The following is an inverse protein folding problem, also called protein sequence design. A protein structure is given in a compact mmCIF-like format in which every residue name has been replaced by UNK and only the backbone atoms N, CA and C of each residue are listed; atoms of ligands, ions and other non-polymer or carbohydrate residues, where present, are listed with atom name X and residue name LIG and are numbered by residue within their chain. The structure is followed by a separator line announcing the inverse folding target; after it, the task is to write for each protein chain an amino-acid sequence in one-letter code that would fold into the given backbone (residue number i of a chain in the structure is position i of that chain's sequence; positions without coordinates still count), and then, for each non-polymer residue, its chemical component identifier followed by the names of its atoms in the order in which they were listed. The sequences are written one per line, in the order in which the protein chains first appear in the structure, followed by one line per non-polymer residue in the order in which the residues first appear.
data_IF_386536687961
#
_entry.id   IF_386536687961
#
_cell.length_a   1.000
_cell.length_b   1.000
_cell.length_c   1.000
_cell.angle_alpha   90.00
_cell.angle_beta   90.00
_cell.angle_gamma   90.00
#
_symmetry.space_group_name_H-M   'P 1'
#
loop_
_entity.id
_entity.type
_entity.pdbx_description
1 polymer ?
#
# COMPACT_ATOMS: atom_id res chain seq x y z
N UNK A 1 -2.59 4.28 0.29
CA UNK A 1 -2.56 4.48 1.98
C UNK A 1 -1.87 3.88 2.32
N UNK A 2 -1.64 3.44 3.69
CA UNK A 2 -0.71 2.47 3.97
C UNK A 2 -1.57 0.81 3.07
N UNK A 3 -0.57 0.03 3.00
CA UNK A 3 -0.66 -1.05 2.87
C UNK A 3 -0.64 -2.20 4.00
N UNK A 4 -1.66 -2.64 4.87
CA UNK A 4 -1.92 -3.16 6.21
C UNK A 4 -1.67 -4.86 5.67
N UNK A 5 -1.38 -5.78 6.68
CA UNK A 5 -1.08 -7.43 6.94
C UNK A 5 -2.48 -7.62 7.48
N UNK A 6 -3.05 -8.24 7.20
CA UNK A 6 -4.63 -8.84 7.70
C UNK A 6 -4.70 -10.02 7.81
N UNK A 7 -5.28 -10.23 9.16
CA UNK A 7 -5.15 -12.02 9.34
C UNK A 7 -6.41 -12.46 9.95
N UNK A 8 -6.57 -14.24 10.09
CA UNK A 8 -7.83 -14.01 10.46
C UNK A 8 -7.77 -15.57 11.49
N UNK A 9 -7.50 -14.95 13.16
CA UNK A 9 -7.31 -15.96 13.77
C UNK A 9 -8.34 -15.60 15.01
N UNK A 10 -9.63 -16.12 14.68
CA UNK A 10 -10.64 -15.97 15.48
C UNK A 10 -10.50 -15.83 17.32
N UNK A 11 -9.27 -17.04 17.73
CA UNK A 11 -8.93 -17.06 19.02
C UNK A 11 -7.69 -16.31 19.52
N UNK A 12 -7.32 -15.41 18.86
CA UNK A 12 -6.56 -14.48 19.24
C UNK A 12 -6.61 -13.28 19.10
N UNK A 13 -6.79 -12.64 20.67
CA UNK A 13 -7.80 -11.35 20.95
C UNK A 13 -7.00 -10.32 20.86
N UNK A 14 -5.61 -10.84 21.17
CA UNK A 14 -4.05 -9.67 20.78
C UNK A 14 -3.28 -9.11 19.74
N UNK A 15 -3.51 -8.20 19.40
CA UNK A 15 -2.64 -7.60 18.29
C UNK A 15 -1.73 -7.98 18.36
N UNK A 16 -0.96 -8.63 16.74
CA UNK A 16 -0.33 -9.36 16.15
C UNK A 16 0.98 -7.86 15.82
N UNK A 17 2.09 -8.27 15.77
CA UNK A 17 3.41 -7.51 15.86
C UNK A 17 4.09 -8.56 14.21
N UNK A 18 4.21 -7.78 13.64
CA UNK A 18 5.21 -8.50 12.24
C UNK A 18 6.06 -7.22 11.88
N UNK A 19 7.48 -8.19 11.47
CA UNK A 19 8.32 -6.99 10.61
C UNK A 19 8.91 -8.00 9.52
N UNK A 20 9.38 -7.34 9.06
CA UNK A 20 9.75 -7.53 7.18
C UNK A 20 10.47 -8.38 6.91
N UNK A 21 11.19 -9.04 7.45
CA UNK A 21 11.80 -10.52 7.79
C UNK A 21 10.70 -11.52 7.64
N UNK A 22 9.51 -11.11 8.63
CA UNK A 22 8.85 -12.53 9.07
C UNK A 22 7.46 -12.57 7.62
N UNK A 23 7.52 -11.52 7.19
CA UNK A 23 6.71 -11.25 6.76
C UNK A 23 7.21 -12.03 5.03
N UNK A 24 8.20 -11.41 4.47
CA UNK A 24 9.28 -12.03 3.49
C UNK A 24 9.41 -13.26 3.61
N UNK A 25 9.59 -14.09 4.72
CA UNK A 25 9.78 -15.67 4.72
C UNK A 25 8.48 -16.36 4.77
N UNK A 26 7.35 -15.65 5.52
CA UNK A 26 5.60 -16.34 5.35
C UNK A 26 5.37 -16.23 3.75
N UNK A 27 5.98 -15.27 2.95
CA UNK A 27 5.44 -15.03 1.51
C UNK A 27 6.42 -16.11 0.66
N UNK A 28 7.53 -16.29 1.19
CA UNK A 28 8.41 -17.67 0.86
C UNK A 28 7.98 -18.89 0.82
N UNK A 29 7.33 -19.07 1.85
CA UNK A 29 7.08 -20.37 2.19
C UNK A 29 7.95 -20.77 3.47
N UNK A 30 8.78 -20.13 3.47
CA UNK A 30 9.31 -20.56 5.21
C UNK A 30 9.24 -20.77 6.36
N UNK A 31 8.48 -19.67 6.46
CA UNK A 31 7.29 -19.73 7.56
C UNK A 31 6.03 -20.03 7.22
N UNK A 32 5.44 -21.06 7.92
CA UNK A 32 3.75 -22.30 7.53
C UNK A 32 3.25 -22.10 8.26
N UNK A 33 3.35 -21.75 9.38
CA UNK A 33 2.28 -22.20 10.77
C UNK A 33 2.27 -20.83 11.80
N UNK A 34 1.39 -20.55 12.74
CA UNK A 34 1.08 -19.42 13.04
C UNK A 34 2.12 -19.32 14.84
N UNK A 35 2.06 -20.60 15.34
CA UNK A 35 2.78 -20.98 16.30
C UNK A 35 4.58 -21.18 16.08
N UNK A 36 4.97 -20.39 14.62
CA UNK A 36 6.35 -20.82 14.55
C UNK A 36 7.13 -19.75 15.65
N UNK A 37 8.50 -20.22 16.25
CA UNK A 37 9.37 -19.49 16.77
C UNK A 37 9.09 -18.17 16.39
N UNK A 38 9.69 -17.95 15.22
CA UNK A 38 10.01 -16.83 14.51
C UNK A 38 8.64 -15.64 15.38
N UNK A 39 7.34 -15.69 14.67
CA UNK A 39 6.00 -15.00 15.01
C UNK A 39 5.77 -15.39 16.67
N UNK A 40 5.85 -16.46 17.31
CA UNK A 40 6.32 -16.45 19.20
C UNK A 40 7.52 -15.15 19.68
N UNK A 41 8.55 -15.01 18.94
CA UNK A 41 9.39 -13.92 19.56
C UNK A 41 9.27 -12.04 19.38
N UNK A 42 8.20 -12.01 18.41
CA UNK A 42 7.62 -10.78 18.17
C UNK A 42 6.92 -10.93 19.20
N UNK A 43 6.01 -11.73 19.48
CA UNK A 43 4.68 -11.53 20.50
C UNK A 43 4.50 -12.27 22.09
N UNK A 44 5.82 -11.78 22.62
CA UNK A 44 5.45 -12.53 23.46
C UNK A 44 4.27 -12.74 24.63
N UNK A 45 3.90 -13.53 25.48
CA UNK A 45 2.74 -13.65 25.83
C UNK A 45 1.72 -13.56 24.66
N UNK A 46 1.27 -13.53 23.90
CA UNK A 46 0.26 -14.40 22.70
C UNK A 46 0.60 -16.12 22.77
N UNK A 47 -1.13 -16.08 22.91
CA UNK A 47 -1.43 -17.59 22.51
C UNK A 47 -1.54 -17.77 21.11
N UNK A 48 -0.52 -18.65 20.49
CA UNK A 48 -0.72 -18.61 18.96
C UNK A 48 -0.83 -20.22 18.46
N UNK A 49 -1.62 -20.29 17.97
CA UNK A 49 -2.71 -21.30 17.62
C UNK A 49 -1.44 -22.13 16.58
N UNK A 50 -1.15 -23.82 16.70
CA UNK A 50 -1.24 -24.52 15.85
C UNK A 50 -1.39 -24.32 14.65
N UNK A 51 -1.72 -23.67 13.94
CA UNK A 51 -2.85 -23.62 12.75
C UNK A 51 -1.74 -23.46 11.26
N UNK A 52 -1.67 -24.23 10.55
CA UNK A 52 -1.09 -23.00 9.00
C UNK A 52 -1.29 -22.18 8.52
N UNK A 53 -0.39 -21.37 8.16
CA UNK A 53 -0.71 -19.81 7.44
C UNK A 53 -1.04 -20.33 5.79
N UNK A 54 -2.23 -19.71 5.81
CA UNK A 54 -2.71 -19.51 4.12
C UNK A 54 -2.73 -17.76 3.83
N UNK A 55 -1.67 -18.09 2.81
CA UNK A 55 -1.25 -16.75 2.65
C UNK A 55 -2.32 -16.89 1.06
N UNK A 56 -2.55 -14.77 1.48
CA UNK A 56 -3.61 -14.58 0.24
C UNK A 56 -2.92 -13.41 -0.58
N UNK A 57 -2.56 -13.03 -2.09
CA UNK A 57 -2.13 -12.43 -2.17
C UNK A 57 -3.05 -11.69 -4.23
N UNK A 58 -2.52 -10.67 -4.37
CA UNK A 58 -3.78 -10.19 -5.69
C UNK A 58 -3.36 -11.67 -6.92
N UNK A 59 -4.10 -11.67 -7.58
CA UNK A 59 -3.95 -12.26 -8.55
C UNK A 59 -4.28 -11.63 -9.78
N UNK A 60 -4.41 -10.12 -9.77
CA UNK A 60 -4.50 -9.04 -11.23
C UNK A 60 -3.16 -8.36 -10.78
N UNK A 61 -2.97 -7.51 -11.83
CA UNK A 61 -1.64 -6.36 -11.62
C UNK A 61 -2.13 -5.39 -10.79
N UNK A 62 -1.12 -4.93 -9.96
CA UNK A 62 -1.84 -4.25 -8.68
C UNK A 62 -0.54 -3.55 -8.39
N UNK A 63 -1.34 -2.13 -8.01
CA UNK A 63 -0.33 -1.26 -7.56
C UNK A 63 0.11 -1.40 -6.33
N UNK A 64 -0.71 -2.14 -5.22
CA UNK A 64 -0.95 -2.63 -3.69
C UNK A 64 0.35 -3.42 -4.17
N UNK A 65 0.29 -4.27 -4.37
CA UNK A 65 1.13 -5.56 -4.96
C UNK A 65 2.73 -5.09 -5.41
N UNK A 66 2.90 -4.04 -6.45
CA UNK A 66 3.44 -3.47 -6.29
C UNK A 66 4.51 -2.42 -5.36
N UNK A 67 3.59 -2.32 -4.54
CA UNK A 67 3.67 -1.70 -2.54
C UNK A 67 5.10 -2.76 -2.23
N UNK A 68 3.63 -3.50 -2.49
CA UNK A 68 3.85 -4.48 -1.01
C UNK A 68 5.66 -5.45 -0.89
N UNK A 69 5.04 -5.85 -2.91
CA UNK A 69 6.79 -6.69 -3.12
C UNK A 69 7.75 -5.43 -2.89
N UNK A 70 7.62 -4.70 -3.28
CA UNK A 70 8.71 -3.31 -2.89
C UNK A 70 8.79 -3.17 -1.94
N UNK A 71 8.39 -3.14 -0.74
CA UNK A 71 8.85 -3.63 0.93
C UNK A 71 9.40 -4.61 0.82
N UNK A 72 9.18 -5.84 0.26
CA UNK A 72 9.78 -7.35 0.57
C UNK A 72 11.36 -7.20 0.02
N UNK A 73 11.08 -6.89 -0.90
CA UNK A 73 12.82 -6.39 -1.70
C UNK A 73 13.33 -5.65 -0.89
N UNK A 74 13.06 -4.54 -0.29
CA UNK A 74 13.98 -3.66 0.69
C UNK A 74 14.36 -4.54 2.10
N UNK A 75 13.35 -5.39 2.63
CA UNK A 75 13.65 -5.87 3.67
C UNK A 75 14.37 -7.53 4.03
N UNK A 76 13.92 -8.19 2.80
CA UNK A 76 15.14 -9.94 2.22
C UNK A 76 15.35 -9.54 0.96
N UNK A 77 16.75 -9.89 1.39
CA UNK A 77 17.86 -10.00 -0.05
C UNK A 77 16.97 -11.31 -0.70
N UNK A 78 16.82 -12.46 -0.29
CA UNK A 78 16.08 -13.64 -0.09
C UNK A 78 15.08 -13.46 -1.81
N UNK A 79 13.85 -12.37 -0.79
CA UNK A 79 13.20 -12.06 -2.15
C UNK A 79 13.41 -11.49 -3.06
N UNK A 80 14.21 -10.17 -2.87
CA UNK A 80 14.74 -9.21 -3.75
C UNK A 80 15.02 -10.90 -5.28
N UNK A 81 16.02 -11.30 -4.74
CA UNK A 81 16.81 -12.49 -5.37
C UNK A 81 15.58 -13.02 -6.45
N UNK A 82 14.97 -14.29 -5.71
CA UNK A 82 13.99 -14.47 -6.21
C UNK A 82 12.64 -14.53 -6.64
N UNK A 83 12.27 -13.63 -6.48
CA UNK A 83 10.45 -12.61 -6.83
C UNK A 83 10.35 -11.41 -7.55
N UNK A 84 11.48 -10.33 -6.69
CA UNK A 84 11.84 -9.62 -7.05
C UNK A 84 10.12 -8.47 -6.79
N UNK A 85 10.14 -6.99 -7.58
CA UNK A 85 9.28 -6.18 -7.06
C UNK A 85 8.37 -5.75 -8.71
N UNK A 86 7.46 -6.20 -8.90
CA UNK A 86 6.15 -5.56 -9.91
C UNK A 86 4.77 -5.61 -9.71
N UNK A 87 3.95 -5.49 -10.23
CA UNK A 87 2.69 -5.10 -10.08
C UNK A 87 1.94 -7.01 -10.34
N UNK A 88 2.84 -7.51 -11.21
CA UNK A 88 2.56 -9.27 -11.05
C UNK A 88 3.88 -10.09 -10.49
N UNK A 89 3.97 -10.76 -9.71
CA UNK A 89 4.98 -11.57 -9.66
C UNK A 89 4.74 -13.18 -9.63
N UNK A 90 5.92 -13.63 -9.67
CA UNK A 90 5.63 -15.39 -9.42
C UNK A 90 5.55 -15.96 -7.89
N UNK A 91 4.26 -16.02 -7.69
CA UNK A 91 4.06 -16.15 -5.73
C UNK A 91 4.87 -17.34 -5.69
N UNK A 92 5.55 -17.60 -4.63
CA UNK A 92 6.13 -18.74 -4.02
C UNK A 92 4.87 -19.89 -3.29
N UNK A 93 4.10 -19.04 -2.68
CA UNK A 93 3.03 -19.77 -2.21
C UNK A 93 1.47 -18.65 -1.73
N UNK A 94 0.55 -19.66 -2.20
CA UNK A 94 -0.82 -18.65 -1.14
C UNK A 94 -1.65 -19.19 -2.59
N UNK A 95 -2.55 -18.20 -2.59
CA UNK A 95 -3.98 -18.21 -3.28
C UNK A 95 -4.03 -16.63 -3.73
N UNK A 96 -4.44 -16.44 -5.38
CA UNK A 96 -4.96 -15.37 -5.88
C UNK A 96 -6.22 -14.88 -5.29
N UNK A 97 -6.23 -13.76 -4.91
CA UNK A 97 -7.97 -13.04 -5.33
C UNK A 97 -8.11 -11.80 -5.76
N UNK A 98 -8.97 -11.70 -6.07
CA UNK A 98 -8.81 -10.40 -7.21
C UNK A 98 -9.37 -9.02 -6.91
N UNK A 99 -8.47 -8.36 -6.94
CA UNK A 99 -8.61 -7.13 -6.21
C UNK A 99 -8.34 -7.05 -4.57
N UNK A 100 -8.19 -5.88 -3.75
CA UNK A 100 -8.58 -5.69 -2.53
C UNK A 100 -9.84 -6.98 -1.59
N UNK A 101 -10.96 -6.60 -2.41
CA UNK A 101 -11.86 -7.49 -2.21
C UNK A 101 -11.54 -9.07 -2.23
N UNK A 102 -11.22 -9.50 -3.20
CA UNK A 102 -11.07 -10.81 -2.84
C UNK A 102 -10.27 -11.21 -2.33
N UNK A 103 -8.57 -10.52 -2.09
CA UNK A 103 -7.84 -10.94 -1.03
C UNK A 103 -8.75 -10.58 0.13
N UNK A 104 -9.04 -9.52 0.32
CA UNK A 104 -10.09 -9.51 1.96
C UNK A 104 -10.75 -11.09 2.12
N UNK A 105 -11.77 -11.49 0.95
CA UNK A 105 -12.52 -12.47 0.94
C UNK A 105 -11.59 -13.43 1.47
N UNK A 106 -10.35 -13.99 0.88
CA UNK A 106 -9.74 -15.31 1.23
C UNK A 106 -9.58 -14.85 2.41
N UNK A 107 -9.01 -14.15 2.99
CA UNK A 107 -8.39 -13.83 4.22
C UNK A 107 -9.91 -14.10 5.40
N UNK A 108 -10.89 -14.28 4.96
CA UNK A 108 -12.13 -13.63 5.99
C UNK A 108 -12.61 -15.08 6.27
N UNK A 109 -12.61 -15.97 4.91
CA UNK A 109 -13.45 -17.34 4.92
C UNK A 109 -12.51 -18.09 4.98
N UNK A 110 -10.92 -18.29 5.71
CA UNK A 110 -10.15 -18.83 5.89
C UNK A 110 -9.10 -19.01 7.07
N UNK A 111 -10.33 -19.62 8.57
CA UNK A 111 -9.30 -19.76 9.63
C UNK A 111 -7.54 -20.24 9.09
N UNK A 112 -6.66 -19.20 10.11
CA UNK A 112 -5.54 -19.05 9.68
C UNK A 112 -4.78 -17.97 8.28
N UNK A 113 -5.94 -17.29 7.84
CA UNK A 113 -5.50 -16.30 6.61
C UNK A 113 -4.77 -15.45 7.26
N UNK A 114 -3.64 -14.95 6.10
CA UNK A 114 -3.28 -13.82 5.82
C UNK A 114 -3.14 -13.37 4.11
N UNK A 115 -3.15 -11.48 4.47
CA UNK A 115 -3.00 -11.16 3.44
C UNK A 115 -2.61 -9.50 3.52
N UNK A 116 -2.02 -9.06 2.46
CA UNK A 116 -2.05 -7.63 2.44
C UNK A 116 -3.34 -7.00 2.04
N UNK A 117 -3.27 -5.77 2.43
CA UNK A 117 -4.59 -4.86 1.75
C UNK A 117 -4.55 -3.09 1.90
N UNK A 118 -5.03 -2.53 1.29
CA UNK A 118 -5.23 -1.32 1.42
C UNK A 118 -5.74 -1.31 2.40
N UNK A 119 -5.72 -0.51 3.51
CA UNK A 119 -6.21 0.12 4.55
C UNK A 119 -7.69 0.25 5.17
N UNK A 120 -8.19 1.17 3.71
CA UNK A 120 -10.04 1.53 3.42
C UNK A 120 -10.47 0.05 3.39
N UNK A 121 -9.70 -0.89 2.83
CA UNK A 121 -10.65 -2.34 3.30
C UNK A 121 -10.35 -3.14 4.21
N UNK A 122 -9.81 -2.96 4.71
CA UNK A 122 -9.83 -3.63 6.44
C UNK A 122 -10.25 -3.01 7.27
N UNK A 123 -10.61 -1.67 7.19
CA UNK A 123 -11.26 -1.04 8.30
C UNK A 123 -12.50 -1.44 8.29
N UNK A 124 -13.72 -1.16 7.47
CA UNK A 124 -14.99 -1.55 7.34
C UNK A 124 -15.33 -2.65 7.28
N UNK A 125 -14.49 -3.94 7.05
CA UNK A 125 -14.92 -5.08 7.19
C UNK A 125 -14.15 -5.63 8.17
N UNK A 126 -13.39 -4.89 9.51
CA UNK A 126 -13.22 -5.43 10.91
C UNK A 126 -12.36 -5.95 10.95
N UNK A 127 -11.28 -6.26 9.86
CA UNK A 127 -10.18 -7.34 9.75
C UNK A 127 -9.17 -7.27 10.98
N UNK A 128 -8.72 -7.87 11.86
CA UNK A 128 -7.15 -7.90 12.54
C UNK A 128 -6.62 -7.16 11.83
N UNK A 129 -5.70 -6.11 12.02
CA UNK A 129 -4.58 -5.35 11.54
C UNK A 129 -3.13 -5.78 12.24
N UNK A 130 -2.46 -6.46 11.73
CA UNK A 130 -0.80 -5.94 12.55
C UNK A 130 -0.41 -4.84 12.26
N UNK A 131 0.55 -4.60 13.41
CA UNK A 131 1.31 -3.66 14.00
C UNK A 131 2.22 -3.91 12.95
N UNK A 132 3.59 -2.85 12.47
CA UNK A 132 4.39 -3.30 12.00
C UNK A 132 5.83 -2.80 12.35
N UNK A 133 6.92 -3.95 12.32
CA UNK A 133 7.68 -2.65 13.15
C UNK A 133 8.68 -2.41 11.45
N UNK A 134 8.80 -1.34 12.04
CA UNK A 134 10.21 0.05 10.80
C UNK A 134 11.37 -0.27 10.64
N UNK A 135 11.59 0.54 9.36
CA UNK A 135 13.24 0.46 9.47
C UNK A 135 13.77 1.22 10.83
N UNK A 136 13.07 1.87 11.46
CA UNK A 136 14.16 2.47 12.88
C UNK A 136 13.82 1.54 14.21
N UNK A 137 13.02 0.39 13.77
CA UNK A 137 12.95 -0.86 14.66
C UNK A 137 11.84 -0.38 15.75
N UNK A 138 10.55 0.77 15.51
CA UNK A 138 9.60 0.67 16.29
C UNK A 138 8.60 0.02 15.57
N UNK A 139 7.88 -0.40 16.47
CA UNK A 139 6.31 -1.62 16.46
C UNK A 139 5.29 -0.34 15.93
N UNK A 140 4.83 -0.08 14.58
CA UNK A 140 3.70 0.96 14.11
C UNK A 140 2.05 0.56 13.98
N UNK A 141 1.62 1.50 14.57
CA UNK A 141 0.51 1.14 13.95
C UNK A 141 -0.19 1.34 12.95
N UNK A 142 -1.12 0.89 11.43
CA UNK A 142 -1.37 1.70 10.56
C UNK A 142 -2.47 2.82 11.20
N UNK A 143 -2.04 3.66 10.42
CA UNK A 143 -2.80 5.08 10.52
C UNK A 143 -2.29 6.71 10.06
N UNK A 144 -3.48 7.38 9.79
CA UNK A 144 -3.33 8.61 9.03
C UNK A 144 -1.93 9.33 9.22
N UNK A 145 -1.80 9.22 11.07
CA UNK A 145 -0.64 10.69 11.15
C UNK A 145 0.61 8.95 11.18
N UNK A 146 0.64 7.90 11.45
CA UNK A 146 2.00 7.34 10.89
C UNK A 146 2.02 6.95 8.85
N UNK A 147 1.29 7.28 8.58
CA UNK A 147 1.36 7.69 6.65
C UNK A 147 1.95 9.29 6.57
N UNK A 148 1.64 9.75 6.94
CA UNK A 148 1.52 11.40 7.26
C UNK A 148 3.18 11.54 8.01
N UNK A 149 3.62 10.69 8.77
CA UNK A 149 5.24 10.37 9.20
C UNK A 149 6.19 9.97 7.96
N UNK A 150 5.59 8.81 7.65
CA UNK A 150 6.48 7.98 6.85
C UNK A 150 6.38 8.97 5.00
N UNK A 151 5.40 9.96 4.75
CA UNK A 151 5.34 10.76 3.71
C UNK A 151 6.22 12.07 4.08
N UNK A 152 6.56 12.31 5.04
CA UNK A 152 7.58 13.42 5.53
C UNK A 152 8.76 12.93 5.12
N UNK A 153 9.23 11.37 5.32
CA UNK A 153 10.39 11.32 5.21
C UNK A 153 11.08 11.30 3.59
N UNK A 154 10.18 11.12 2.92
CA UNK A 154 10.55 11.58 1.85
C UNK A 154 10.18 12.39 0.14
N UNK A 155 9.22 13.08 1.26
CA UNK A 155 8.97 14.38 0.28
C UNK A 155 9.54 15.62 0.11
N UNK A 156 10.81 15.64 1.01
CA UNK A 156 11.91 16.52 1.09
C UNK A 156 12.40 16.40 -0.55
N UNK A 157 12.71 15.60 -1.36
CA UNK A 157 13.31 15.49 -2.31
C UNK A 157 12.35 14.36 -3.37
N UNK A 158 11.53 15.25 -3.43
CA UNK A 158 10.47 15.36 -4.61
C UNK A 158 10.96 14.78 -6.45
N UNK A 159 11.04 13.86 -7.02
CA UNK A 159 11.32 14.46 -8.28
C UNK A 159 11.00 14.77 -9.01
N UNK A 160 11.59 15.54 -10.26
CA UNK A 160 10.84 16.11 -11.12
C UNK A 160 9.67 15.97 -12.03
N UNK A 161 10.42 14.29 -12.08
CA UNK A 161 8.51 13.40 -12.70
C UNK A 161 7.84 12.57 -11.66
N UNK A 162 7.57 13.36 -10.49
CA UNK A 162 6.66 12.86 -9.31
C UNK A 162 6.77 11.58 -8.84
N UNK A 163 7.29 10.47 -9.64
CA UNK A 163 7.07 9.09 -9.54
C UNK A 163 8.05 9.03 -8.32
N UNK A 164 7.50 8.69 -7.30
CA UNK A 164 7.99 8.23 -6.07
C UNK A 164 7.07 7.71 -5.16
N UNK A 165 7.82 6.71 -3.92
CA UNK A 165 7.51 5.42 -3.54
C UNK A 165 7.77 5.40 -1.90
N UNK A 166 6.84 5.50 -1.08
CA UNK A 166 6.72 5.43 0.27
C UNK A 166 7.19 4.38 0.99
N UNK A 167 8.09 3.70 0.76
CA UNK A 167 8.23 2.18 0.95
C UNK A 167 9.55 2.14 1.78
N UNK A 168 9.36 1.84 3.20
CA UNK A 168 10.14 1.44 3.98
C UNK A 168 11.10 2.69 4.19
N UNK A 169 10.59 3.88 5.03
CA UNK A 169 11.52 5.18 4.99
C UNK A 169 11.77 4.93 6.62
N UNK A 170 12.85 5.82 6.74
CA UNK A 170 13.15 6.02 7.86
C UNK A 170 12.30 6.71 8.79
N UNK A 171 12.22 6.81 10.36
CA UNK A 171 11.46 7.79 10.90
C UNK A 171 10.66 6.87 11.93
N UNK A 172 10.93 7.50 13.46
CA UNK A 172 10.41 6.47 14.67
C UNK A 172 9.16 6.44 14.56
N UNK A 173 7.82 7.50 14.07
CA UNK A 173 6.31 6.98 13.15
C UNK A 173 5.90 6.67 12.43
N UNK A 174 7.29 6.32 11.25
CA UNK A 174 6.74 5.81 9.85
C UNK A 174 6.15 4.69 9.45
N UNK A 175 4.74 4.86 9.16
CA UNK A 175 4.42 2.96 8.81
C UNK A 175 5.20 2.89 7.52
N UNK A 176 5.63 1.36 7.66
CA UNK A 176 6.72 1.64 6.24
C UNK A 176 6.22 0.63 4.86
N UNK A 177 4.70 0.58 5.22
CA UNK A 177 4.62 0.04 3.78
C UNK A 177 3.06 1.04 3.07
N UNK A 178 3.82 2.35 2.56
CA UNK A 178 2.61 2.84 2.13
C UNK A 178 3.06 3.56 0.49
N UNK A 179 1.93 4.32 -0.13
CA UNK A 179 2.36 4.43 -1.34
C UNK A 179 0.99 5.42 -1.43
N UNK A 180 1.64 6.10 -2.80
CA UNK A 180 0.93 7.16 -3.04
C UNK A 180 -0.54 6.75 -4.65
N UNK A 181 -1.42 6.74 -5.19
CA UNK A 181 -2.13 6.43 -6.19
C UNK A 181 -1.98 7.43 -6.95
N UNK A 182 -1.88 7.11 -8.52
CA UNK A 182 -1.22 7.91 -9.73
C UNK A 182 -2.78 8.45 -10.51
N UNK A 183 -3.34 9.33 -10.84
CA UNK A 183 -4.09 9.19 -12.29
C UNK A 183 -3.30 9.76 -13.39
N UNK A 184 -3.12 8.95 -14.10
CA UNK A 184 -2.28 9.27 -15.41
C UNK A 184 -3.42 9.57 -16.31
N UNK A 185 -2.59 10.13 -17.19
CA UNK A 185 -3.23 11.18 -18.68
C UNK A 185 -2.46 11.22 -19.49
N UNK A 186 -2.67 11.21 -21.15
CA UNK A 186 -2.15 11.70 -21.79
C UNK A 186 -1.34 13.14 -21.92
N UNK A 187 -0.34 13.81 -22.33
CA UNK A 187 -0.31 15.31 -22.26
C UNK A 187 -0.90 16.00 -23.11
N UNK A 188 -0.78 15.34 -24.66
CA UNK A 188 -1.91 15.71 -25.37
C UNK A 188 -3.24 14.81 -25.14
N UNK A 189 -4.40 15.41 -25.32
CA UNK A 189 -5.66 15.44 -25.01
C UNK A 189 -6.50 15.38 -26.76
N UNK A 190 -5.57 15.22 -27.78
CA UNK A 190 -6.11 15.80 -29.03
C UNK A 190 -7.02 14.41 -29.41
N UNK A 191 -7.05 12.87 -28.82
CA UNK A 191 -7.63 11.82 -29.53
C UNK A 191 -9.16 12.14 -29.05
N UNK A 192 -9.22 13.17 -27.87
CA UNK A 192 -11.31 13.21 -28.07
C UNK A 192 -11.08 14.15 -28.20
N UNK A 193 -12.38 15.06 -27.90
CA UNK A 193 -13.01 16.52 -28.29
C UNK A 193 -12.47 17.35 -27.48
N UNK A 194 -12.60 18.80 -27.84
CA UNK A 194 -11.55 19.59 -27.16
C UNK A 194 -12.35 20.19 -26.02
N UNK A 195 -13.80 19.98 -25.62
CA UNK A 195 -14.75 19.71 -25.05
C UNK A 195 -14.28 18.90 -23.91
N UNK A 196 -14.91 17.79 -23.91
CA UNK A 196 -14.44 16.55 -23.24
C UNK A 196 -12.44 17.12 -22.29
N UNK A 197 -11.81 16.99 -23.54
CA UNK A 197 -10.34 17.39 -23.07
C UNK A 197 -10.35 18.56 -21.73
N UNK A 198 -10.92 19.62 -22.35
CA UNK A 198 -11.29 20.66 -21.18
C UNK A 198 -12.09 19.83 -19.83
N UNK A 199 -12.81 19.57 -19.90
CA UNK A 199 -13.90 18.89 -18.76
C UNK A 199 -12.90 17.93 -18.61
N UNK A 200 -12.16 16.80 -18.56
CA UNK A 200 -10.97 16.32 -18.14
C UNK A 200 -10.17 16.56 -17.39
N UNK A 201 -9.53 17.70 -18.03
CA UNK A 201 -8.83 18.33 -16.81
C UNK A 201 -9.48 19.40 -15.77
N UNK A 202 -10.09 20.15 -16.23
CA UNK A 202 -10.91 20.44 -15.10
C UNK A 202 -11.65 19.66 -13.70
N UNK A 203 -12.03 18.76 -14.30
CA UNK A 203 -11.87 17.17 -13.05
C UNK A 203 -11.03 17.13 -12.55
N UNK A 204 -9.81 16.86 -13.15
CA UNK A 204 -8.85 16.14 -12.46
C UNK A 204 -7.88 17.89 -11.19
N UNK A 205 -8.25 18.92 -11.87
CA UNK A 205 -8.26 20.13 -11.29
C UNK A 205 -9.06 20.25 -9.66
N UNK A 206 -10.36 20.27 -10.22
CA UNK A 206 -10.85 19.84 -9.14
C UNK A 206 -10.51 18.43 -7.89
N UNK A 207 -10.35 17.78 -8.30
CA UNK A 207 -9.95 16.19 -7.60
C UNK A 207 -8.51 17.11 -6.57
N UNK A 208 -7.58 17.50 -6.95
CA UNK A 208 -6.45 17.94 -7.04
C UNK A 208 -6.43 19.24 -5.98
N UNK A 209 -7.64 20.27 -5.84
CA UNK A 209 -8.13 21.15 -5.06
C UNK A 209 -9.19 20.54 -4.29
N UNK A 210 -10.45 21.40 -4.41
CA UNK A 210 -11.54 21.38 -3.32
C UNK A 210 -12.00 19.85 -3.23
N UNK A 211 -11.42 18.90 -4.16
CA UNK A 211 -12.08 17.23 -4.20
C UNK A 211 -11.03 16.90 -2.69
N UNK A 212 -10.23 17.23 -2.54
CA UNK A 212 -9.51 17.01 -1.31
C UNK A 212 -9.85 16.90 -0.38
N UNK A 213 -10.88 17.33 0.36
CA UNK A 213 -11.63 17.81 1.31
C UNK A 213 -12.23 15.99 1.34
N UNK A 214 -12.95 15.32 0.61
CA UNK A 214 -13.49 13.70 0.46
C UNK A 214 -12.35 12.63 1.01
N UNK A 215 -10.77 13.14 1.09
CA UNK A 215 -10.24 12.19 1.35
C UNK A 215 -10.09 11.41 2.92
N UNK A 216 -10.25 12.60 3.90
CA UNK A 216 -10.35 11.93 5.15
C UNK A 216 -11.54 10.91 5.49
N UNK A 217 -12.87 11.24 4.66
CA UNK A 217 -14.20 10.27 5.07
C UNK A 217 -13.53 9.07 4.18
N UNK A 218 -13.09 9.12 3.27
CA UNK A 218 -12.55 7.95 2.24
C UNK A 218 -11.18 7.15 3.13
N UNK A 219 -10.64 7.52 4.37
CA UNK A 219 -9.61 6.90 4.88
C UNK A 219 -8.21 7.31 3.95
N UNK A 220 -7.94 8.08 3.36
CA UNK A 220 -6.71 8.58 2.61
C UNK A 220 -6.03 9.94 3.40
N UNK A 221 -5.21 10.35 2.86
CA UNK A 221 -4.77 11.64 2.99
C UNK A 221 -4.03 12.49 2.15
N UNK A 222 -4.38 14.30 2.30
CA UNK A 222 -4.56 14.76 1.59
C UNK A 222 -3.10 15.33 1.01
N UNK A 223 -2.69 15.45 0.04
CA UNK A 223 -1.84 16.00 -0.86
C UNK A 223 -1.47 17.58 -0.08
N UNK A 224 -0.35 17.56 0.64
CA UNK A 224 0.50 18.50 1.22
C UNK A 224 0.58 19.84 -0.06
N UNK A 225 0.42 20.60 0.57
CA UNK A 225 0.66 21.87 -0.55
C UNK A 225 1.87 22.06 -1.17
N UNK A 226 2.82 21.65 -0.86
CA UNK A 226 4.09 21.48 -1.68
C UNK A 226 4.16 20.23 -2.55
N UNK A 227 3.35 19.38 -2.71
CA UNK A 227 2.92 18.19 -4.06
C UNK A 227 2.02 18.90 -4.47
N UNK A 228 0.77 19.37 -3.76
CA UNK A 228 -0.23 20.15 -4.41
C UNK A 228 0.25 20.78 -5.27
N UNK A 229 1.29 21.65 -5.55
CA UNK A 229 1.79 22.85 -6.11
C UNK A 229 2.39 22.33 -7.43
N UNK A 230 3.56 20.88 -6.96
CA UNK A 230 3.78 20.25 -8.17
C UNK A 230 2.98 19.57 -9.04
N UNK A 231 2.33 18.85 -8.16
CA UNK A 231 1.14 18.23 -9.39
C UNK A 231 0.62 18.91 -10.29
N UNK A 232 -0.24 20.69 -10.27
CA UNK A 232 -1.02 21.23 -10.64
C UNK A 232 -0.04 21.99 -11.78
N UNK A 233 1.50 21.82 -11.14
CA UNK A 233 2.30 22.57 -12.71
C UNK A 233 2.51 21.31 -13.34
N UNK A 234 2.29 20.22 -13.47
CA UNK A 234 2.26 18.76 -13.77
C UNK A 234 1.17 18.96 -15.11
N UNK A 235 0.05 19.27 -14.28
CA UNK A 235 -1.28 19.65 -14.77
C UNK A 235 -1.59 20.34 -16.04
N UNK A 236 -0.76 21.48 -15.63
CA UNK A 236 -0.66 22.96 -16.47
C UNK A 236 -0.23 22.63 -17.59
N UNK A 237 0.77 21.55 -17.80
CA UNK A 237 1.70 21.07 -19.50
C UNK A 237 0.67 20.73 -20.04
N UNK A 238 -0.64 19.99 -20.12
CA UNK A 238 -1.81 19.42 -20.98
C UNK A 238 -1.92 20.16 -22.60
N UNK A 239 -2.28 19.68 -23.29
CA UNK A 239 -2.44 19.76 -24.26
C UNK A 239 -3.25 19.64 -25.33
N UNK A 240 -3.79 20.35 -26.59
CA UNK A 240 -5.01 19.58 -27.14
C UNK A 240 -4.62 19.90 -28.42
N UNK A 241 -4.20 18.56 -29.36
CA UNK A 241 -3.61 19.21 -31.11
C UNK A 241 -2.35 20.13 -30.78
N UNK A 242 -1.18 19.76 -30.42
CA UNK A 242 -0.19 20.31 -29.95
C UNK A 242 -0.41 21.85 -29.17
N UNK A 243 -1.40 22.63 -28.75
CA UNK A 243 -1.68 23.80 -28.16
C UNK A 243 -2.31 23.56 -26.66
N UNK A 244 -1.46 24.67 -25.72
CA UNK A 244 -2.01 24.60 -24.65
C UNK A 244 -3.42 25.05 -24.42
N UNK A 245 -4.29 23.99 -23.41
CA UNK A 245 -5.63 23.82 -23.34
C UNK A 245 -5.62 24.49 -22.14
N UNK A 246 -6.46 25.78 -21.91
CA UNK A 246 -6.70 26.24 -20.77
C UNK A 246 -8.21 25.83 -20.44
N UNK A 247 -8.52 25.42 -18.86
CA UNK A 247 -9.34 24.69 -18.13
C UNK A 247 -9.27 25.54 -16.77
#
# INVERSE_FOLDING_TARGET
GPEVMSYNLPMVHKQLVMNGKLIADIYLGEVTRWNDPAIKKLNPGVKLPDLPILVAHRSDGSGTTFIFTGYLCKVSPTWKKQVGQSTSVNWPVGRGGKGNPGVAALIEKTIGGLGYLEYAYAIPAHFPVARLINKDGYAIQPSMPAVIAAQKAVVENLPADLRLHIINPSGKKAYPISGFTYLITDRDLGYMSKAKAKATLEFIHWILTTGQKYAKTMQYIRLGPAMQKKVLAQLAKATWKGHHLHY
#
